data_IF_054301527323
#
_entry.id   IF_054301527323
#
_cell.length_a   1.000
_cell.length_b   1.000
_cell.length_c   1.000
_cell.angle_alpha   90.00
_cell.angle_beta   90.00
_cell.angle_gamma   90.00
#
_symmetry.space_group_name_H-M   'P 1'
#
loop_
_entity.id
_entity.type
_entity.pdbx_description
1 polymer ?
#
# COMPACT_ATOMS: atom_id res chain seq x y z
N UNK A 1 -25.12 -18.69 19.02
CA UNK A 1 -23.76 -18.04 19.23
C UNK A 1 -23.35 -17.06 18.63
N UNK A 2 -23.44 -15.79 19.05
CA UNK A 2 -23.31 -14.43 18.26
C UNK A 2 -21.60 -13.94 18.26
N UNK A 3 -21.38 -13.83 17.41
CA UNK A 3 -19.82 -13.40 17.47
C UNK A 3 -19.73 -11.75 17.96
N UNK A 4 -19.03 -12.01 18.81
CA UNK A 4 -18.14 -10.58 19.07
C UNK A 4 -17.29 -9.92 18.54
N UNK A 5 -17.22 -8.37 18.78
CA UNK A 5 -16.72 -7.21 17.57
C UNK A 5 -14.99 -7.47 17.45
N UNK A 6 -14.51 -7.76 16.09
CA UNK A 6 -13.37 -8.09 15.64
C UNK A 6 -12.40 -7.13 16.63
N UNK A 7 -11.56 -7.30 17.52
CA UNK A 7 -10.67 -6.85 18.07
C UNK A 7 -9.35 -6.42 16.98
N UNK A 8 -9.05 -5.14 17.17
CA UNK A 8 -7.79 -4.43 17.31
C UNK A 8 -6.66 -4.90 17.47
N UNK A 9 -5.93 -4.71 16.68
CA UNK A 9 -4.57 -5.03 16.62
C UNK A 9 -3.95 -5.00 18.06
N UNK A 10 -3.84 -5.53 19.10
CA UNK A 10 -3.10 -5.02 20.57
C UNK A 10 -2.46 -3.36 20.77
N UNK A 11 -2.95 -2.63 21.14
CA UNK A 11 -2.42 -1.45 21.50
C UNK A 11 -1.28 -1.46 22.48
N UNK A 12 -0.90 -2.61 23.13
CA UNK A 12 -0.76 -2.93 24.91
C UNK A 12 0.77 -2.16 24.69
N UNK A 13 1.29 -1.01 24.21
CA UNK A 13 2.15 -0.11 24.68
C UNK A 13 1.33 1.64 24.46
N UNK A 14 0.36 1.76 24.09
CA UNK A 14 -0.47 2.82 24.26
C UNK A 14 0.66 3.83 25.43
N UNK A 15 0.56 3.53 26.66
CA UNK A 15 1.26 3.81 28.38
C UNK A 15 2.89 5.09 27.48
N UNK A 16 3.16 4.39 26.98
CA UNK A 16 4.97 5.39 26.90
C UNK A 16 5.02 5.97 25.41
N UNK A 17 3.88 5.17 24.46
CA UNK A 17 3.50 5.94 23.17
C UNK A 17 3.20 7.83 22.85
N UNK A 18 2.70 7.98 24.40
CA UNK A 18 1.85 9.44 24.41
C UNK A 18 2.73 9.77 25.26
N UNK A 19 3.90 9.77 26.11
CA UNK A 19 5.08 10.38 26.92
C UNK A 19 5.96 11.10 26.00
N UNK A 20 6.02 10.69 24.84
CA UNK A 20 6.73 11.23 24.03
C UNK A 20 6.70 12.34 23.34
N UNK A 21 5.82 12.51 23.09
CA UNK A 21 4.65 13.76 22.19
C UNK A 21 5.22 13.48 20.92
N UNK A 22 3.97 13.06 19.96
CA UNK A 22 3.84 12.84 18.39
C UNK A 22 4.79 14.07 18.44
N UNK A 23 5.73 13.55 17.32
CA UNK A 23 6.66 14.73 16.71
C UNK A 23 5.66 15.92 15.80
N UNK A 24 5.94 17.10 15.75
CA UNK A 24 4.35 17.81 15.28
C UNK A 24 4.57 17.22 13.88
N UNK A 25 5.39 17.41 13.23
CA UNK A 25 5.74 17.06 11.92
C UNK A 25 5.23 15.82 11.64
N UNK A 26 4.90 14.78 12.06
CA UNK A 26 4.84 13.57 12.02
C UNK A 26 3.06 13.48 11.22
N UNK A 27 2.45 14.01 11.55
CA UNK A 27 1.53 14.10 10.61
C UNK A 27 1.66 14.98 9.43
N UNK A 28 2.69 15.98 9.07
CA UNK A 28 2.65 16.37 7.97
C UNK A 28 3.38 15.19 7.07
N UNK A 29 4.36 14.52 7.62
CA UNK A 29 5.32 13.87 6.83
C UNK A 29 4.31 12.52 6.16
N UNK A 30 3.38 12.12 7.18
CA UNK A 30 2.42 11.25 6.61
C UNK A 30 1.22 11.32 6.05
N UNK A 31 0.93 12.35 5.91
CA UNK A 31 0.08 13.30 4.80
C UNK A 31 0.72 13.65 3.79
N UNK A 32 1.92 13.77 3.37
CA UNK A 32 2.85 14.03 2.21
C UNK A 32 3.25 13.03 1.76
N UNK A 33 3.43 11.54 2.73
CA UNK A 33 3.77 10.64 1.97
C UNK A 33 2.80 9.76 1.43
N UNK A 34 1.57 9.74 1.87
CA UNK A 34 0.67 9.42 1.41
C UNK A 34 0.13 10.14 0.22
N UNK A 35 0.08 11.31 0.08
CA UNK A 35 -0.35 11.85 -0.98
C UNK A 35 0.77 11.63 -2.30
N UNK A 36 1.85 11.70 -1.90
CA UNK A 36 2.98 10.97 -2.85
C UNK A 36 2.57 9.64 -3.24
N UNK A 37 2.51 8.59 -2.61
CA UNK A 37 1.87 7.20 -3.26
C UNK A 37 0.70 7.51 -3.80
N UNK A 38 -0.42 8.25 -3.59
CA UNK A 38 -1.14 8.31 -4.32
C UNK A 38 -1.37 9.22 -5.69
N UNK A 39 -0.87 10.23 -5.78
CA UNK A 39 -0.18 10.96 -6.66
C UNK A 39 0.20 9.72 -7.79
N UNK A 40 1.38 8.73 -7.14
CA UNK A 40 2.16 8.00 -8.44
C UNK A 40 1.01 6.77 -8.77
N UNK A 41 0.43 6.14 -7.84
CA UNK A 41 -1.06 5.11 -8.29
C UNK A 41 -1.94 5.83 -8.43
N UNK A 42 -2.07 7.03 -8.69
CA UNK A 42 -3.36 7.28 -9.99
C UNK A 42 -2.96 7.79 -10.80
N UNK A 43 -1.98 7.52 -11.22
CA UNK A 43 -1.24 7.91 -12.61
C UNK A 43 -1.33 7.30 -13.93
N UNK A 44 -1.81 7.55 -14.89
CA UNK A 44 -1.88 6.93 -15.98
C UNK A 44 -1.19 5.46 -16.42
N UNK A 45 -0.02 5.92 -16.57
CA UNK A 45 0.96 4.58 -16.33
C UNK A 45 0.45 3.39 -15.17
N UNK A 46 0.13 4.13 -14.22
CA UNK A 46 0.07 3.11 -13.09
C UNK A 46 -1.63 2.38 -13.31
N UNK A 47 -2.33 2.87 -13.33
CA UNK A 47 -3.98 2.70 -13.58
C UNK A 47 -3.88 1.88 -15.07
N UNK A 48 -3.51 1.96 -16.01
CA UNK A 48 -3.39 1.09 -17.09
C UNK A 48 -2.63 -0.24 -16.75
N UNK A 49 -1.66 -0.17 -16.05
CA UNK A 49 -1.11 -1.26 -16.08
C UNK A 49 -2.04 -2.17 -14.33
N UNK A 50 -2.30 -1.61 -13.86
CA UNK A 50 -2.81 -2.32 -12.79
C UNK A 50 -4.70 -2.72 -13.02
N UNK A 51 -5.10 -1.75 -13.97
CA UNK A 51 -6.66 -1.99 -14.08
C UNK A 51 -6.92 -2.93 -15.47
N UNK A 52 -5.44 -2.78 -16.28
CA UNK A 52 -5.44 -3.36 -17.96
C UNK A 52 -4.46 -4.88 -18.08
N UNK A 53 -3.80 -4.70 -17.61
CA UNK A 53 -3.07 -6.20 -17.15
C UNK A 53 -2.83 -7.13 -15.67
N UNK A 54 -3.57 -6.61 -14.67
CA UNK A 54 -3.61 -6.95 -13.60
C UNK A 54 -4.76 -7.39 -13.00
N UNK A 55 -6.03 -6.85 -13.37
CA UNK A 55 -7.02 -6.75 -12.47
C UNK A 55 -7.61 -8.40 -13.21
N UNK A 56 -7.47 -8.70 -14.20
CA UNK A 56 -7.89 -10.56 -14.52
C UNK A 56 -7.13 -11.85 -14.31
N UNK A 57 -5.49 -11.03 -13.99
CA UNK A 57 -5.09 -12.31 -12.90
C UNK A 57 -5.10 -12.80 -11.97
N UNK A 58 -5.52 -13.96 -11.60
CA UNK A 58 -5.13 -15.02 -10.60
C UNK A 58 -4.44 -14.15 -9.59
N UNK A 59 -3.95 -15.13 -8.39
CA UNK A 59 -3.57 -14.45 -7.28
C UNK A 59 -1.99 -14.64 -7.87
N UNK A 60 -1.81 -16.33 -8.35
CA UNK A 60 -0.47 -17.09 -8.59
C UNK A 60 -0.03 -16.05 -10.20
N UNK A 61 -0.72 -15.72 -11.19
CA UNK A 61 -0.45 -14.69 -12.08
C UNK A 61 0.35 -13.19 -11.57
N UNK A 62 -0.39 -12.86 -10.61
CA UNK A 62 -0.19 -11.70 -10.27
C UNK A 62 1.25 -11.70 -9.02
N UNK A 63 0.99 -12.43 -8.14
CA UNK A 63 2.90 -12.86 -7.79
C UNK A 63 3.61 -12.60 -8.51
N UNK A 64 3.58 -13.81 -9.76
CA UNK A 64 4.52 -13.91 -10.76
C UNK A 64 4.79 -12.60 -11.87
N UNK A 65 3.85 -11.88 -11.92
CA UNK A 65 3.85 -10.31 -12.58
C UNK A 65 4.56 -9.66 -11.58
N UNK A 66 4.36 -9.55 -10.12
CA UNK A 66 5.06 -8.53 -9.04
C UNK A 66 6.48 -8.46 -9.43
N UNK A 67 7.09 -10.00 -9.27
CA UNK A 67 8.30 -10.51 -9.72
C UNK A 67 9.37 -10.07 -10.75
N UNK A 68 8.32 -10.63 -12.08
CA UNK A 68 9.07 -10.07 -13.43
C UNK A 68 8.46 -9.00 -13.92
N UNK A 69 8.11 -8.29 -13.50
CA UNK A 69 7.54 -6.96 -13.99
C UNK A 69 7.28 -6.12 -12.76
N UNK A 70 6.93 -5.86 -12.03
CA UNK A 70 6.72 -4.38 -10.91
C UNK A 70 8.11 -4.68 -9.86
N UNK A 71 9.15 -5.35 -9.72
CA UNK A 71 9.90 -5.27 -9.15
C UNK A 71 11.29 -5.12 -10.06
N UNK A 72 11.27 -5.29 -11.55
CA UNK A 72 12.24 -5.13 -12.68
C UNK A 72 12.00 -3.32 -13.16
N UNK A 73 12.72 -2.53 -12.87
CA UNK A 73 12.76 -1.26 -13.44
C UNK A 73 12.60 -0.89 -14.82
N UNK A 74 13.47 -1.81 -15.66
CA UNK A 74 13.63 -1.79 -17.01
C UNK A 74 12.14 -1.58 -17.57
N UNK A 75 11.56 -3.53 -17.04
CA UNK A 75 9.89 -3.41 -17.57
C UNK A 75 8.95 -2.18 -16.78
N UNK A 76 9.63 -1.85 -15.62
CA UNK A 76 8.58 -0.51 -15.52
C UNK A 76 8.90 0.79 -16.45
N UNK A 77 9.62 0.91 -17.05
CA UNK A 77 10.39 2.30 -17.79
C UNK A 77 9.56 1.46 -19.07
N UNK A 78 9.61 0.45 -19.69
CA UNK A 78 8.84 0.79 -20.56
C UNK A 78 7.50 0.64 -20.21
N UNK A 79 6.91 0.45 -19.32
CA UNK A 79 5.79 0.96 -19.44
C UNK A 79 5.09 2.20 -18.58
N UNK A 80 6.11 2.97 -18.79
CA UNK A 80 6.31 4.33 -18.33
C UNK A 80 6.08 4.92 -17.33
N UNK A 81 5.96 3.80 -16.17
CA UNK A 81 6.56 3.49 -14.78
C UNK A 81 8.09 3.98 -14.31
N UNK A 82 8.10 5.26 -13.93
CA UNK A 82 9.13 5.28 -12.78
C UNK A 82 8.92 5.97 -11.32
N UNK A 83 9.01 4.97 -10.21
CA UNK A 83 8.92 5.54 -9.13
C UNK A 83 9.48 6.91 -8.77
N UNK A 84 9.00 7.53 -8.25
CA UNK A 84 9.11 8.90 -7.71
C UNK A 84 10.35 8.67 -6.74
N UNK A 85 11.54 9.82 -6.20
CA UNK A 85 12.11 9.50 -5.51
C UNK A 85 11.88 8.82 -3.91
N UNK A 86 12.18 8.15 -3.25
CA UNK A 86 11.41 7.73 -1.84
C UNK A 86 10.90 6.54 -2.22
N UNK A 87 10.00 6.50 -3.36
CA UNK A 87 8.55 5.55 -3.24
C UNK A 87 9.46 3.88 -3.75
N UNK A 88 8.80 2.81 -3.34
CA UNK A 88 9.36 1.56 -3.35
C UNK A 88 8.34 0.83 -3.65
N UNK A 89 8.62 0.41 -5.07
CA UNK A 89 7.85 -1.11 -4.89
C UNK A 89 8.01 -2.04 -4.14
N UNK A 90 7.30 -3.10 -3.31
CA UNK A 90 7.95 -4.43 -2.56
C UNK A 90 6.85 -5.80 -2.92
N UNK A 91 7.63 -6.73 -2.93
CA UNK A 91 6.81 -7.86 -2.73
C UNK A 91 6.40 -7.62 -0.99
N UNK A 92 4.97 -8.19 -0.53
CA UNK A 92 5.16 -8.26 0.83
C UNK A 92 4.34 -9.30 0.68
N UNK A 93 4.94 -10.26 1.37
CA UNK A 93 4.08 -11.95 2.20
C UNK A 93 3.75 -11.50 3.83
N UNK A 94 2.65 -11.07 3.91
CA UNK A 94 2.55 -10.99 5.55
C UNK A 94 2.43 -12.16 5.87
N UNK A 95 2.67 -12.86 7.23
CA UNK A 95 2.24 -14.04 7.49
C UNK A 95 1.20 -14.19 8.22
N UNK A 96 0.15 -13.45 8.06
CA UNK A 96 -1.23 -12.97 8.22
C UNK A 96 -2.25 -13.73 7.49
N UNK A 97 -1.48 -14.70 6.80
CA UNK A 97 -2.85 -15.09 5.51
C UNK A 97 -3.23 -13.89 4.40
N UNK A 98 -3.13 -12.97 4.78
CA UNK A 98 -3.66 -12.06 3.86
C UNK A 98 -3.48 -12.27 2.23
N UNK A 99 -3.90 -11.73 1.43
CA UNK A 99 -3.53 -12.47 -0.03
C UNK A 99 -3.14 -11.28 -0.68
N UNK A 100 -1.87 -10.63 -0.06
CA UNK A 100 -1.64 -9.47 -0.28
C UNK A 100 -0.42 -9.94 -1.57
N UNK A 101 -0.90 -8.78 -2.97
CA UNK A 101 0.12 -8.78 -4.23
C UNK A 101 1.39 -8.28 -3.76
N UNK A 102 1.44 -7.16 -3.56
CA UNK A 102 2.53 -6.04 -3.77
C UNK A 102 2.13 -4.64 -2.40
N UNK A 103 3.02 -3.98 -2.30
CA UNK A 103 2.82 -2.47 -1.84
C UNK A 103 3.79 -1.77 -2.02
N UNK A 104 2.90 -0.31 -1.99
CA UNK A 104 3.75 0.93 -2.68
C UNK A 104 4.15 1.63 -1.58
N UNK A 105 5.49 1.98 -1.12
CA UNK A 105 5.63 2.73 0.28
C UNK A 105 6.31 3.54 -0.10
N UNK A 106 6.69 4.68 0.82
CA UNK A 106 7.25 6.20 0.84
C UNK A 106 8.15 5.87 1.96
N UNK A 107 9.48 6.27 2.27
CA UNK A 107 10.03 6.09 3.57
C UNK A 107 9.93 8.07 3.81
N UNK A 108 9.83 7.79 5.62
CA UNK A 108 9.92 8.76 5.86
C UNK A 108 11.24 8.97 6.24
N UNK A 109 11.76 10.78 7.03
CA UNK A 109 12.64 11.44 6.78
C UNK A 109 13.35 10.66 8.24
N UNK A 110 14.88 11.21 8.40
CA UNK A 110 15.09 10.40 9.20
C UNK A 110 14.85 11.09 10.48
N UNK A 111 15.10 10.00 11.62
CA UNK A 111 14.54 10.84 12.83
C UNK A 111 12.74 10.80 13.31
N UNK A 112 12.06 10.37 11.80
CA UNK A 112 10.95 10.19 12.03
C UNK A 112 10.54 8.44 13.08
N UNK A 113 9.57 8.48 14.09
CA UNK A 113 9.14 7.43 14.96
C UNK A 113 8.76 6.31 14.09
N UNK A 114 8.20 6.90 12.90
CA UNK A 114 7.78 5.79 11.94
C UNK A 114 8.58 5.43 10.71
N UNK A 115 9.50 4.79 10.04
CA UNK A 115 10.28 4.73 9.06
C UNK A 115 9.82 4.90 7.82
N UNK A 116 8.10 4.28 7.25
CA UNK A 116 7.86 4.59 5.83
C UNK A 116 6.43 4.13 6.40
N UNK A 117 5.90 4.78 4.79
CA UNK A 117 4.08 4.43 5.08
C UNK A 117 4.14 3.67 3.91
N UNK A 118 3.38 2.70 3.93
CA UNK A 118 2.56 1.54 2.80
C UNK A 118 1.32 1.55 2.93
N UNK A 119 0.77 1.93 0.99
CA UNK A 119 -0.63 1.30 0.58
C UNK A 119 -0.41 -0.23 0.16
N UNK A 120 -0.89 -1.13 0.80
CA UNK A 120 -1.06 -2.11 -0.31
C UNK A 120 -2.07 -3.03 -0.83
N UNK A 121 -1.72 -3.72 -2.14
CA UNK A 121 -2.44 -4.19 -2.69
C UNK A 121 -2.58 -5.45 -2.97
N UNK A 122 -4.11 -5.77 -2.55
CA UNK A 122 -4.70 -7.02 -2.15
C UNK A 122 -5.10 -7.49 -3.31
N UNK A 123 -5.26 -8.92 -3.43
CA UNK A 123 -6.31 -9.47 -4.38
C UNK A 123 -7.63 -9.88 -4.07
N UNK A 124 -8.12 -9.51 -4.95
CA UNK A 124 -9.41 -9.04 -4.92
C UNK A 124 -9.98 -8.08 -4.70
N UNK A 125 -11.43 -7.13 -4.93
CA UNK A 125 -11.58 -6.02 -4.79
C UNK A 125 -11.42 -5.50 -3.51
N UNK A 126 -10.56 -5.25 -3.20
CA UNK A 126 -9.87 -4.34 -2.09
C UNK A 126 -10.21 -3.14 -1.48
N UNK A 127 -11.31 -2.28 -2.57
CA UNK A 127 -12.71 -1.43 -2.32
C UNK A 127 -13.64 -1.77 -2.98
N UNK A 128 -14.37 -2.08 -1.75
CA UNK A 128 -16.21 -1.85 -2.32
C UNK A 128 -16.15 -0.42 -2.80
N UNK A 129 -16.18 -0.21 -3.97
CA UNK A 129 -17.13 0.67 -4.64
C UNK A 129 -18.67 0.51 -4.38
N UNK A 130 -19.20 0.85 -3.41
CA UNK A 130 -20.55 0.99 -2.82
C UNK A 130 -20.91 2.01 -4.28
N UNK A 131 -21.06 1.49 -5.43
CA UNK A 131 -22.40 2.06 -6.50
C UNK A 131 -23.54 2.48 -5.42
N UNK A 132 -23.85 3.78 -5.48
CA UNK A 132 -25.27 3.99 -4.41
C UNK A 132 -26.37 2.97 -4.73
N UNK A 133 -26.52 2.40 -3.66
CA UNK A 133 -27.61 1.98 -3.19
C UNK A 133 -29.04 2.57 -4.20
N UNK A 134 -29.87 1.88 -4.90
CA UNK A 134 -31.02 2.68 -5.92
C UNK A 134 -31.55 1.48 -6.21
N UNK A 135 -32.32 -0.21 -5.89
CA UNK A 135 -32.55 -1.11 -6.81
C UNK A 135 -33.85 -1.43 -5.46
#
# INVERSE_FOLDING_TARGET
MTAGPLTLVDAEDEGDLLASGVHPELSRWMAEGLAAIGRYTASEPFQRMFYGEMAAMSFEEKSHFVRSVLLNSEELARRGLTPPEGIRIQRSEFGDQRPTVFCVSQALPEGAQWKRITITFDHGNSFPVEEGGIG
#
